data_IF_196302714712
#
_entry.id   IF_196302714712
#
_cell.length_a   1.000
_cell.length_b   1.000
_cell.length_c   1.000
_cell.angle_alpha   90.00
_cell.angle_beta   90.00
_cell.angle_gamma   90.00
#
_symmetry.space_group_name_H-M   'P 1'
#
loop_
_entity.id
_entity.type
_entity.pdbx_description
1 polymer ?
#
# COMPACT_ATOMS: atom_id res chain seq x y z
N UNK A 1 -6.05 -39.17 -14.65
CA UNK A 1 -6.21 -39.03 -13.26
C UNK A 1 -5.53 -37.24 -12.97
N UNK A 2 -4.36 -37.82 -13.48
CA UNK A 2 -3.51 -36.21 -12.85
C UNK A 2 -4.23 -35.28 -13.69
N UNK A 3 -5.19 -35.33 -14.75
CA UNK A 3 -5.31 -34.08 -15.50
C UNK A 3 -6.32 -33.36 -14.94
N UNK A 4 -7.35 -34.31 -13.94
CA UNK A 4 -8.09 -33.65 -12.58
C UNK A 4 -7.72 -32.43 -11.85
N UNK A 5 -6.13 -33.34 -10.93
CA UNK A 5 -5.62 -32.19 -10.21
C UNK A 5 -5.09 -31.13 -11.15
N UNK A 6 -4.57 -31.24 -12.20
CA UNK A 6 -3.95 -30.20 -12.73
C UNK A 6 -4.96 -29.00 -13.19
N UNK A 7 -6.33 -29.31 -13.05
CA UNK A 7 -7.44 -28.42 -13.64
C UNK A 7 -7.56 -27.75 -12.13
N UNK A 8 -7.36 -28.44 -11.44
CA UNK A 8 -8.34 -28.07 -9.75
C UNK A 8 -7.45 -27.19 -9.33
N UNK A 9 -5.95 -27.23 -9.46
CA UNK A 9 -4.74 -26.48 -8.50
C UNK A 9 -4.74 -24.86 -9.15
N UNK A 10 -4.51 -24.96 -10.74
CA UNK A 10 -4.86 -23.57 -11.45
C UNK A 10 -6.53 -22.77 -11.00
N UNK A 11 -7.39 -23.34 -10.35
CA UNK A 11 -8.63 -23.15 -9.79
C UNK A 11 -8.54 -22.20 -8.81
N UNK A 12 -7.90 -23.26 -7.72
CA UNK A 12 -7.78 -22.67 -6.34
C UNK A 12 -6.44 -21.67 -6.23
N UNK A 13 -5.34 -21.65 -6.97
CA UNK A 13 -4.63 -20.72 -6.37
C UNK A 13 -4.79 -19.45 -7.46
N UNK A 14 -6.00 -18.79 -8.28
CA UNK A 14 -6.82 -18.07 -8.89
C UNK A 14 -7.21 -17.75 -8.03
N UNK A 15 -8.19 -18.34 -7.13
CA UNK A 15 -9.05 -17.81 -6.32
C UNK A 15 -8.54 -17.38 -4.99
N UNK A 16 -7.22 -18.01 -4.87
CA UNK A 16 -6.76 -17.83 -3.68
C UNK A 16 -5.64 -16.22 -3.60
N UNK A 17 -5.91 -15.92 -5.21
CA UNK A 17 -5.39 -14.60 -5.61
C UNK A 17 -6.08 -13.48 -5.34
N UNK A 18 -7.50 -14.08 -6.16
CA UNK A 18 -8.48 -13.10 -6.04
C UNK A 18 -9.49 -12.47 -4.24
N UNK A 19 -8.93 -13.63 -3.35
CA UNK A 19 -8.92 -13.21 -2.35
C UNK A 19 -8.46 -12.63 -1.48
N UNK A 20 -6.93 -12.33 -2.28
CA UNK A 20 -5.89 -11.52 -1.45
C UNK A 20 -5.87 -9.93 -2.48
N UNK A 21 -6.34 -10.37 -3.06
CA UNK A 21 -6.60 -8.72 -3.92
C UNK A 21 -7.63 -8.00 -3.24
N UNK A 22 -8.73 -8.68 -2.93
CA UNK A 22 -9.79 -8.06 -2.41
C UNK A 22 -9.52 -7.74 -0.96
N UNK A 23 -9.12 -8.47 -0.49
CA UNK A 23 -8.31 -8.24 1.41
C UNK A 23 -7.62 -6.40 0.67
N UNK A 24 -6.39 -6.54 0.15
CA UNK A 24 -6.09 -6.09 0.02
C UNK A 24 -6.84 -4.20 -0.59
N UNK A 25 -7.49 -4.27 -1.41
CA UNK A 25 -8.58 -3.55 -1.95
C UNK A 25 -9.52 -2.67 -0.49
N UNK A 26 -9.77 -3.67 -0.12
CA UNK A 26 -10.52 -3.29 1.26
C UNK A 26 -9.48 -2.69 2.20
N UNK A 27 -8.58 -2.91 2.51
CA UNK A 27 -7.73 -2.00 3.02
C UNK A 27 -7.51 -0.80 2.90
N UNK A 28 -7.23 -0.91 1.25
CA UNK A 28 -7.10 0.66 0.92
C UNK A 28 -8.53 1.72 0.89
N UNK A 29 -9.51 1.21 0.25
CA UNK A 29 -10.54 1.59 0.68
C UNK A 29 -10.82 2.40 2.02
N UNK A 30 -10.28 1.06 3.14
CA UNK A 30 -10.43 1.85 4.92
C UNK A 30 -9.89 2.83 4.90
N UNK A 31 -8.19 2.73 4.47
CA UNK A 31 -7.24 3.65 4.94
C UNK A 31 -6.73 5.10 3.64
N UNK A 32 -7.29 4.92 2.96
CA UNK A 32 -7.33 5.63 1.81
C UNK A 32 -7.10 7.02 2.02
N UNK A 33 -8.11 8.03 2.51
CA UNK A 33 -8.24 8.77 3.37
C UNK A 33 -7.41 8.96 4.38
N UNK A 34 -7.30 8.69 5.36
CA UNK A 34 -5.80 8.37 6.52
C UNK A 34 -4.61 8.63 5.64
N UNK A 35 -4.39 7.99 4.92
CA UNK A 35 -3.15 8.11 3.90
C UNK A 35 -3.15 9.51 3.20
N UNK A 36 -3.97 9.97 2.75
CA UNK A 36 -4.04 11.11 1.70
C UNK A 36 -4.07 12.11 3.16
N UNK A 37 -4.54 11.89 3.95
CA UNK A 37 -3.97 13.26 4.97
C UNK A 37 -2.88 13.12 5.60
N UNK A 38 -2.18 11.84 5.88
CA UNK A 38 -0.81 12.03 6.26
C UNK A 38 -0.02 12.10 5.33
N UNK A 39 0.04 12.09 3.87
CA UNK A 39 0.38 12.47 3.13
C UNK A 39 0.32 14.20 2.81
N UNK A 40 -0.75 14.56 3.05
CA UNK A 40 -0.83 15.76 3.30
C UNK A 40 -0.04 16.73 4.13
N UNK A 41 0.01 15.73 5.06
CA UNK A 41 0.82 16.30 6.17
C UNK A 41 2.70 16.08 5.77
N UNK A 42 3.18 15.43 5.15
CA UNK A 42 4.66 15.29 5.01
C UNK A 42 4.36 16.43 3.79
N UNK A 43 3.65 16.10 2.99
CA UNK A 43 3.72 17.12 1.59
C UNK A 43 3.88 18.70 2.21
N UNK A 44 2.99 19.04 3.57
CA UNK A 44 2.90 20.53 3.69
C UNK A 44 4.16 20.66 4.16
N UNK A 45 5.30 20.37 4.20
CA UNK A 45 6.64 20.23 4.98
C UNK A 45 7.93 20.08 4.44
N UNK A 46 7.21 20.24 2.64
CA UNK A 46 8.05 19.75 1.79
C UNK A 46 8.75 21.60 1.49
N UNK A 47 8.51 22.56 1.82
CA UNK A 47 8.97 23.59 1.28
C UNK A 47 9.55 24.28 2.26
N UNK A 48 9.80 23.90 3.71
CA UNK A 48 10.05 24.01 5.38
C UNK A 48 11.26 23.27 4.83
N UNK A 49 11.44 22.38 4.87
CA UNK A 49 12.66 21.22 4.79
C UNK A 49 13.64 21.29 4.02
N UNK A 50 12.98 21.62 2.54
CA UNK A 50 13.90 21.58 1.54
C UNK A 50 14.72 20.51 0.99
N UNK A 51 16.06 20.95 0.83
CA UNK A 51 16.72 19.55 0.26
C UNK A 51 16.92 18.03 1.69
N UNK A 52 16.29 18.79 2.74
CA UNK A 52 16.30 17.65 3.78
C UNK A 52 14.75 16.86 3.81
N UNK A 53 13.78 16.91 3.02
CA UNK A 53 12.78 17.01 3.15
C UNK A 53 12.55 15.25 2.65
N UNK A 54 12.73 14.86 1.50
CA UNK A 54 13.36 13.67 1.40
C UNK A 54 13.50 12.25 2.07
N UNK A 55 14.67 12.54 2.66
CA UNK A 55 15.16 12.26 4.17
C UNK A 55 14.36 11.82 5.27
N UNK A 56 13.53 13.05 5.46
CA UNK A 56 12.20 12.98 6.64
C UNK A 56 11.34 12.37 6.25
N UNK A 57 10.50 12.67 5.21
CA UNK A 57 9.64 12.02 4.56
C UNK A 57 9.82 10.21 4.94
N UNK A 58 10.40 10.01 4.23
CA UNK A 58 10.96 8.78 4.51
C UNK A 58 10.86 8.57 5.67
N UNK A 59 11.82 8.88 6.80
CA UNK A 59 11.87 8.54 7.98
C UNK A 59 10.22 8.67 8.46
N UNK A 60 9.88 8.85 8.48
CA UNK A 60 7.79 9.43 8.55
C UNK A 60 7.19 8.05 8.03
N UNK A 61 7.50 7.88 6.75
CA UNK A 61 6.95 6.88 6.33
C UNK A 61 7.03 5.29 7.27
N UNK A 62 8.57 5.06 6.80
CA UNK A 62 8.74 4.00 7.60
C UNK A 62 8.87 3.80 8.64
N UNK A 63 7.76 4.50 9.51
CA UNK A 63 7.70 4.88 10.72
C UNK A 63 6.23 4.24 11.10
N UNK A 64 5.38 4.04 9.69
CA UNK A 64 4.30 3.83 9.70
C UNK A 64 4.05 2.38 9.80
N UNK A 65 3.13 2.02 9.91
CA UNK A 65 2.47 0.30 9.88
C UNK A 65 1.14 0.51 9.45
N UNK A 66 0.55 -1.27 9.50
CA UNK A 66 1.31 -1.86 8.98
C UNK A 66 2.41 -1.89 7.29
N UNK A 67 3.06 -2.69 6.85
CA UNK A 67 4.05 -2.09 5.41
C UNK A 67 3.06 -1.77 4.47
N UNK A 68 1.76 -2.27 4.36
CA UNK A 68 0.62 -2.10 3.07
C UNK A 68 0.28 -0.81 3.60
N UNK A 69 0.38 -0.08 4.54
CA UNK A 69 -0.35 1.54 4.75
C UNK A 69 0.96 1.97 4.34
N UNK A 70 2.35 1.99 4.52
CA UNK A 70 3.43 2.72 3.81
C UNK A 70 3.53 2.78 2.32
N UNK A 71 2.97 1.89 1.96
CA UNK A 71 3.31 1.98 0.38
C UNK A 71 1.95 2.53 0.19
N UNK A 72 0.55 2.88 0.71
CA UNK A 72 -0.51 3.77 0.51
C UNK A 72 0.02 5.42 0.63
N UNK A 73 0.77 5.73 1.52
CA UNK A 73 1.20 7.24 1.68
C UNK A 73 2.13 7.69 1.07
N UNK A 74 3.24 6.01 0.60
CA UNK A 74 4.03 6.74 -0.42
C UNK A 74 3.78 6.89 -1.73
N UNK A 75 2.23 6.35 -2.21
CA UNK A 75 2.06 6.42 -3.61
C UNK A 75 1.04 7.99 -3.95
N UNK A 76 0.55 8.39 -2.28
CA UNK A 76 -0.08 9.79 -2.59
C UNK A 76 0.77 10.96 -2.05
N UNK A 77 2.05 10.59 -1.64
CA UNK A 77 3.22 11.77 -1.50
C UNK A 77 3.68 12.02 -3.07
N UNK A 78 3.92 10.44 -3.39
CA UNK A 78 4.04 10.83 -5.19
C UNK A 78 3.83 11.35 -6.00
N UNK A 79 2.51 11.08 -5.76
CA UNK A 79 1.60 11.56 -6.73
C UNK A 79 1.69 12.89 -7.83
#
# INVERSE_FOLDING_TARGET
MSRWNLAQRPTEERQAMEDEKARLFEFWQQNLDRAKADAAKILAERDRRKSKWKDWAHDQIVAMSPPEYQELVRREVER
#
